data_IF_049364898041
#
_entry.id   IF_049364898041
#
_cell.length_a   1.000
_cell.length_b   1.000
_cell.length_c   1.000
_cell.angle_alpha   90.00
_cell.angle_beta   90.00
_cell.angle_gamma   90.00
#
_symmetry.space_group_name_H-M   'P 1'
#
loop_
_entity.id
_entity.type
_entity.pdbx_description
1 polymer ?
#
# COMPACT_ATOMS: atom_id res chain seq x y z
N UNK A 1 11.23 72.45 -11.56
CA UNK A 1 11.75 72.64 -10.05
C UNK A 1 10.66 71.78 -9.28
N UNK A 2 10.03 70.83 -9.03
CA UNK A 2 10.85 69.87 -8.60
C UNK A 2 10.46 68.95 -8.01
N UNK A 3 10.78 67.73 -8.31
CA UNK A 3 10.59 66.48 -7.73
C UNK A 3 9.49 65.97 -6.54
N UNK A 4 8.98 64.72 -7.00
CA UNK A 4 9.35 63.40 -7.68
C UNK A 4 8.04 62.80 -6.68
N UNK A 5 8.10 61.35 -7.52
CA UNK A 5 7.77 60.15 -6.92
C UNK A 5 7.73 58.73 -7.81
N UNK A 6 8.50 58.19 -7.28
CA UNK A 6 8.39 56.99 -8.28
C UNK A 6 8.11 55.78 -6.90
N UNK A 7 7.49 54.32 -7.54
CA UNK A 7 7.08 53.11 -6.84
C UNK A 7 8.19 52.41 -6.46
N UNK A 8 8.24 52.22 -4.96
CA UNK A 8 9.26 50.79 -4.79
C UNK A 8 8.51 49.50 -4.74
N UNK A 9 9.46 48.38 -4.98
CA UNK A 9 8.23 47.01 -4.68
C UNK A 9 8.68 46.75 -3.72
N UNK A 10 7.71 45.84 -3.33
CA UNK A 10 7.12 44.60 -1.96
C UNK A 10 8.18 44.55 -1.52
N UNK A 11 7.67 43.55 -0.19
CA UNK A 11 7.07 41.94 -0.05
C UNK A 11 5.63 42.18 0.93
N UNK A 12 4.71 41.14 0.71
CA UNK A 12 3.64 40.62 1.63
C UNK A 12 4.31 39.73 2.48
N UNK A 13 3.71 39.20 3.28
CA UNK A 13 3.82 38.35 4.34
C UNK A 13 2.67 38.47 5.44
N UNK A 14 1.53 37.80 4.71
CA UNK A 14 0.36 36.43 5.30
C UNK A 14 -0.57 36.61 6.32
N UNK A 15 -1.50 36.49 6.88
CA UNK A 15 -1.96 36.41 7.33
C UNK A 15 -2.12 34.97 7.70
N UNK A 16 -2.16 34.80 9.37
CA UNK A 16 -1.84 33.57 9.78
C UNK A 16 -2.96 33.69 11.09
N UNK A 17 -4.06 33.91 10.83
CA UNK A 17 -5.26 33.90 12.01
C UNK A 17 -5.16 32.14 12.62
N UNK A 18 -4.38 32.25 13.53
CA UNK A 18 -4.56 31.07 14.44
C UNK A 18 -5.53 31.52 15.36
N UNK A 19 -6.51 30.30 14.79
CA UNK A 19 -7.83 30.22 16.42
C UNK A 19 -7.18 29.39 17.63
N UNK A 20 -7.36 30.60 18.41
CA UNK A 20 -7.44 30.15 19.40
C UNK A 20 -8.18 29.67 20.63
N UNK A 21 -8.70 28.55 20.66
CA UNK A 21 -10.39 28.19 21.31
C UNK A 21 -9.54 27.76 22.70
N UNK A 22 -10.63 28.15 23.39
CA UNK A 22 -10.33 28.43 24.82
C UNK A 22 -10.68 27.18 25.65
N UNK A 23 -9.66 26.82 26.85
CA UNK A 23 -9.26 26.13 27.78
C UNK A 23 -8.53 26.52 29.04
N UNK A 24 -9.71 27.87 29.54
CA UNK A 24 -9.34 28.33 30.58
C UNK A 24 -10.45 28.02 31.78
N UNK A 25 -10.34 26.53 32.52
CA UNK A 25 -11.23 26.17 33.50
C UNK A 25 -9.52 26.43 34.80
N UNK A 26 -9.44 27.40 34.97
CA UNK A 26 -9.56 27.16 36.78
C UNK A 26 -8.91 26.43 37.71
N UNK A 27 -7.86 27.12 38.41
CA UNK A 27 -6.88 26.38 39.04
C UNK A 27 -7.43 25.67 40.31
N UNK A 28 -8.27 24.72 40.26
CA UNK A 28 -8.40 23.06 41.06
C UNK A 28 -7.05 23.10 41.46
N UNK A 29 -6.61 22.58 42.43
CA UNK A 29 -5.43 21.88 43.23
C UNK A 29 -5.69 21.12 43.59
N UNK A 30 -5.95 19.79 42.47
CA UNK A 30 -5.78 18.65 42.53
C UNK A 30 -4.55 17.82 43.34
N UNK A 31 -5.08 17.97 44.74
CA UNK A 31 -3.85 16.82 45.67
C UNK A 31 -3.42 15.64 44.64
N UNK A 32 -2.25 15.34 44.28
CA UNK A 32 -1.71 15.02 43.44
C UNK A 32 -1.82 13.13 44.57
N UNK A 33 -2.78 12.43 43.94
CA UNK A 33 -2.82 11.15 44.23
C UNK A 33 -1.77 10.28 43.83
N UNK A 34 -0.85 10.01 44.89
CA UNK A 34 -0.01 9.20 44.83
C UNK A 34 0.22 7.65 44.05
N UNK A 35 0.37 8.02 42.98
CA UNK A 35 0.49 6.96 42.44
C UNK A 35 0.54 5.17 42.61
N UNK A 36 -0.43 4.08 43.53
CA UNK A 36 -0.25 3.49 44.36
C UNK A 36 0.89 2.46 43.34
N UNK A 37 2.20 2.31 43.67
CA UNK A 37 2.95 1.13 42.92
C UNK A 37 2.17 -0.40 43.21
N UNK A 38 1.85 -0.32 41.73
CA UNK A 38 1.15 -2.01 41.35
C UNK A 38 2.00 -2.61 41.82
N UNK A 39 2.48 -2.95 43.23
CA UNK A 39 3.50 -3.71 43.89
C UNK A 39 3.18 -5.15 43.66
N UNK A 40 2.20 -5.97 43.19
CA UNK A 40 1.85 -7.55 42.29
C UNK A 40 1.97 -7.77 41.01
N UNK A 41 2.68 -7.00 40.16
CA UNK A 41 1.79 -7.23 38.57
C UNK A 41 2.95 -8.12 38.19
N UNK A 42 3.13 -8.85 37.96
CA UNK A 42 4.10 -10.23 37.73
C UNK A 42 4.94 -9.84 36.61
N UNK A 43 5.59 -9.55 36.80
CA UNK A 43 6.30 -9.61 35.83
C UNK A 43 6.44 -10.18 34.37
N UNK A 44 6.49 -9.54 32.89
CA UNK A 44 5.92 -9.70 32.19
C UNK A 44 6.69 -10.73 31.51
N UNK A 45 6.43 -11.63 31.24
CA UNK A 45 7.50 -13.10 30.92
C UNK A 45 7.03 -13.79 29.39
N UNK A 46 8.74 -13.48 28.73
CA UNK A 46 8.25 -13.37 27.24
C UNK A 46 7.66 -14.51 26.66
N UNK A 47 7.33 -14.74 25.59
CA UNK A 47 6.44 -15.79 25.50
C UNK A 47 6.68 -16.94 24.95
N UNK A 48 7.92 -16.75 24.62
CA UNK A 48 8.78 -17.85 24.06
C UNK A 48 9.12 -18.90 25.46
N UNK A 49 9.10 -18.39 26.89
CA UNK A 49 9.12 -18.70 28.05
C UNK A 49 7.89 -19.45 29.34
N UNK A 50 6.90 -19.50 27.96
CA UNK A 50 5.69 -20.02 28.35
C UNK A 50 5.82 -21.34 28.28
N UNK A 51 4.93 -22.29 29.34
CA UNK A 51 4.34 -23.52 28.68
C UNK A 51 3.33 -23.22 27.43
N UNK A 52 3.33 -24.52 26.55
CA UNK A 52 2.47 -24.37 25.32
C UNK A 52 0.93 -23.88 26.17
N UNK A 53 0.61 -24.71 27.06
CA UNK A 53 -0.71 -24.72 27.68
C UNK A 53 -0.84 -22.85 28.48
N UNK A 54 0.09 -22.52 29.08
CA UNK A 54 0.25 -21.22 29.50
C UNK A 54 -0.51 -20.26 28.42
N UNK A 55 0.71 -20.63 27.04
CA UNK A 55 0.61 -19.73 25.74
C UNK A 55 -1.27 -19.73 25.30
N UNK A 56 -2.03 -20.82 25.56
CA UNK A 56 -2.99 -20.59 24.69
C UNK A 56 -3.92 -20.33 25.62
N UNK A 57 -3.61 -19.88 27.19
CA UNK A 57 -4.53 -19.77 28.70
C UNK A 57 -4.50 -18.00 28.47
N UNK A 58 -3.18 -18.00 27.74
CA UNK A 58 -2.52 -16.58 27.90
C UNK A 58 -3.80 -16.24 26.64
N UNK A 59 -3.56 -16.38 25.72
CA UNK A 59 -4.15 -15.68 24.23
C UNK A 59 -5.30 -15.92 24.20
N UNK A 60 -6.20 -16.94 25.16
CA UNK A 60 -7.59 -17.06 25.27
C UNK A 60 -7.94 -16.12 26.06
N UNK A 61 -7.12 -15.60 26.94
CA UNK A 61 -7.73 -14.81 27.94
C UNK A 61 -7.39 -13.19 27.79
N UNK A 62 -6.46 -12.85 26.68
CA UNK A 62 -6.12 -11.87 25.89
C UNK A 62 -7.67 -11.78 24.71
N UNK A 63 -8.07 -12.56 24.47
CA UNK A 63 -9.10 -12.97 23.35
C UNK A 63 -10.47 -12.14 23.86
N UNK A 64 -10.44 -12.85 25.17
CA UNK A 64 -11.92 -12.54 26.59
C UNK A 64 -11.61 -11.52 27.01
N UNK A 65 -10.75 -10.66 26.59
CA UNK A 65 -10.33 -9.29 27.38
C UNK A 65 -10.84 -7.95 25.95
N UNK A 66 -10.17 -8.52 24.90
CA UNK A 66 -10.74 -7.90 23.94
C UNK A 66 -12.09 -7.93 23.41
N UNK A 67 -12.59 -8.63 23.38
CA UNK A 67 -14.03 -8.92 23.23
C UNK A 67 -15.47 -8.30 23.88
N UNK A 68 -14.80 -8.30 25.48
CA UNK A 68 -15.32 -7.39 26.80
C UNK A 68 -14.90 -5.79 26.27
N UNK A 69 -13.57 -5.34 25.79
CA UNK A 69 -13.61 -3.86 25.21
C UNK A 69 -14.46 -3.70 24.03
N UNK A 70 -14.89 -4.54 23.26
CA UNK A 70 -15.35 -4.67 21.88
C UNK A 70 -17.10 -4.01 22.47
N UNK A 71 -17.56 -5.33 22.89
CA UNK A 71 -18.94 -5.32 23.57
C UNK A 71 -19.37 -3.73 24.53
N UNK A 72 -17.93 -3.52 25.52
CA UNK A 72 -18.17 -2.02 26.37
C UNK A 72 -18.56 -0.95 25.43
N UNK A 73 -17.59 -0.84 24.12
CA UNK A 73 -17.16 0.66 23.51
C UNK A 73 -19.11 0.57 22.73
N UNK A 74 -19.49 -0.62 21.97
CA UNK A 74 -20.64 -1.23 21.09
C UNK A 74 -21.53 -0.56 22.42
N UNK A 75 -22.48 -0.56 23.28
CA UNK A 75 -23.04 -0.58 24.44
C UNK A 75 -22.61 0.90 24.58
N UNK A 76 -21.58 1.93 24.75
CA UNK A 76 -21.48 2.80 24.82
C UNK A 76 -21.78 4.02 23.44
N UNK A 77 -22.06 2.99 22.46
CA UNK A 77 -22.19 3.92 21.15
C UNK A 77 -21.30 4.24 20.33
N UNK A 78 -20.18 3.92 20.64
CA UNK A 78 -18.59 4.53 19.73
C UNK A 78 -18.68 3.43 18.77
N UNK A 79 -18.07 4.08 17.44
CA UNK A 79 -18.26 3.56 16.60
C UNK A 79 -17.01 2.41 16.39
N UNK A 80 -16.85 1.42 15.92
CA UNK A 80 -15.61 0.25 15.81
C UNK A 80 -15.42 0.61 14.35
N UNK A 81 -14.20 0.63 14.58
CA UNK A 81 -13.36 0.71 13.34
C UNK A 81 -13.32 -0.02 12.45
N UNK A 82 -13.71 -0.54 11.07
CA UNK A 82 -14.05 -1.16 10.44
C UNK A 82 -12.77 -2.74 10.70
N UNK A 83 -13.50 -3.92 10.76
CA UNK A 83 -12.06 -5.02 10.92
C UNK A 83 -11.03 -5.38 10.01
N UNK A 84 -9.86 -5.33 10.12
CA UNK A 84 -8.96 -5.39 9.58
C UNK A 84 -9.07 -6.50 8.56
N UNK A 85 -8.83 -6.55 7.31
CA UNK A 85 -9.24 -7.72 6.40
C UNK A 85 -7.89 -8.66 6.35
N UNK A 86 -6.84 -8.32 7.27
CA UNK A 86 -6.02 -9.16 7.18
C UNK A 86 -6.20 -10.34 7.90
N UNK A 87 -7.49 -10.79 8.49
CA UNK A 87 -7.97 -12.26 8.72
C UNK A 87 -8.21 -13.13 7.79
N UNK A 88 -7.93 -12.60 6.77
CA UNK A 88 -8.29 -13.54 4.99
C UNK A 88 -6.89 -14.35 5.22
N UNK A 89 -5.90 -12.97 5.30
CA UNK A 89 -4.22 -13.78 4.92
C UNK A 89 -4.35 -14.74 6.36
N UNK A 90 -4.53 -14.65 7.37
CA UNK A 90 -4.06 -15.18 8.39
C UNK A 90 -5.21 -16.77 8.87
N UNK A 91 -6.35 -16.44 7.98
CA UNK A 91 -7.26 -17.64 7.95
C UNK A 91 -6.75 -18.94 6.65
N UNK A 92 -6.41 -17.72 5.52
CA UNK A 92 -5.72 -18.72 4.58
C UNK A 92 -4.38 -19.49 4.94
N UNK A 93 -3.43 -18.94 5.72
CA UNK A 93 -2.31 -19.06 6.50
C UNK A 93 -2.41 -20.34 7.61
N UNK A 94 -3.27 -20.37 8.11
CA UNK A 94 -3.81 -21.77 9.41
C UNK A 94 -4.37 -22.52 7.84
N UNK A 95 -5.80 -22.22 7.21
CA UNK A 95 -6.26 -23.57 6.38
C UNK A 95 -4.89 -23.90 5.98
N UNK A 96 -3.78 -23.36 5.30
CA UNK A 96 -2.18 -24.00 4.55
C UNK A 96 -2.12 -24.67 5.30
N UNK A 97 -1.32 -24.45 6.86
CA UNK A 97 -0.88 -25.08 7.85
C UNK A 97 -1.47 -26.25 8.30
N UNK A 98 -2.42 -26.28 8.21
CA UNK A 98 -3.39 -27.78 8.84
C UNK A 98 -3.46 -28.60 8.22
N UNK A 99 -3.28 -28.31 6.71
CA UNK A 99 -3.54 -28.84 5.74
C UNK A 99 -2.21 -29.58 5.28
N UNK A 100 -0.42 -29.13 5.83
CA UNK A 100 0.81 -29.28 5.09
C UNK A 100 1.95 -29.35 6.15
N UNK A 101 1.33 -29.47 7.10
CA UNK A 101 3.04 -29.86 8.62
C UNK A 101 4.11 -30.28 7.61
N UNK A 102 4.58 -31.05 6.86
CA UNK A 102 5.53 -31.59 6.56
C UNK A 102 6.52 -30.43 5.46
N UNK A 103 5.71 -29.75 4.34
CA UNK A 103 6.16 -29.45 3.15
C UNK A 103 6.89 -27.77 4.21
N UNK A 104 6.22 -27.01 4.76
CA UNK A 104 6.65 -26.09 5.55
C UNK A 104 7.50 -25.55 6.40
N UNK A 105 7.60 -26.62 7.03
CA UNK A 105 8.98 -27.52 7.74
C UNK A 105 10.27 -27.24 7.04
N UNK A 106 10.17 -27.68 5.90
CA UNK A 106 11.02 -28.35 4.76
C UNK A 106 11.34 -26.98 3.80
N UNK A 107 10.35 -25.93 3.88
CA UNK A 107 10.95 -24.52 3.17
C UNK A 107 11.04 -23.69 4.04
N UNK A 108 10.96 -23.42 5.66
CA UNK A 108 11.62 -22.74 6.48
C UNK A 108 13.06 -23.11 6.23
N UNK A 109 13.42 -24.41 6.58
CA UNK A 109 14.16 -25.09 6.89
C UNK A 109 15.50 -24.70 5.43
N UNK A 110 14.81 -24.69 4.29
CA UNK A 110 15.69 -24.54 3.00
C UNK A 110 15.71 -23.07 3.42
N UNK A 111 15.26 -21.82 3.59
CA UNK A 111 15.03 -20.79 3.56
C UNK A 111 16.04 -20.58 4.68
N UNK A 112 16.38 -21.25 5.87
CA UNK A 112 17.11 -20.96 6.49
C UNK A 112 19.08 -21.48 5.99
N UNK A 113 18.99 -22.37 5.35
CA UNK A 113 19.93 -22.80 4.79
C UNK A 113 20.40 -22.26 3.70
N UNK A 114 19.62 -21.38 2.81
CA UNK A 114 19.93 -20.55 1.67
C UNK A 114 20.71 -19.10 2.22
N UNK A 115 20.23 -18.91 3.76
CA UNK A 115 20.90 -18.11 4.22
C UNK A 115 22.49 -18.13 4.83
N UNK A 116 22.57 -19.35 5.09
CA UNK A 116 23.85 -19.70 5.60
C UNK A 116 24.52 -20.44 4.42
N UNK A 117 24.74 -20.18 3.32
CA UNK A 117 25.20 -20.28 2.30
C UNK A 117 25.85 -19.38 1.40
N UNK A 118 24.89 -17.90 1.81
CA UNK A 118 25.44 -16.69 1.53
C UNK A 118 26.77 -16.27 2.50
N UNK A 119 27.48 -17.15 3.88
CA UNK A 119 28.58 -16.47 4.13
C UNK A 119 29.92 -16.41 3.76
N UNK A 120 29.71 -15.57 2.99
CA UNK A 120 31.25 -14.97 2.55
C UNK A 120 31.09 -13.09 2.91
N UNK A 121 31.98 -13.10 4.13
CA UNK A 121 32.26 -11.61 4.68
C UNK A 121 31.14 -10.69 4.11
N UNK A 122 30.90 -10.52 5.48
CA UNK A 122 29.91 -9.28 5.83
C UNK A 122 30.20 -8.19 5.82
N UNK A 123 30.25 -7.19 4.76
CA UNK A 123 31.40 -6.28 4.85
C UNK A 123 30.85 -5.21 3.54
N UNK A 124 30.35 -5.71 2.50
CA UNK A 124 29.75 -5.19 1.70
C UNK A 124 28.43 -4.48 1.29
N UNK A 125 27.86 -4.94 2.10
CA UNK A 125 26.24 -4.62 2.35
C UNK A 125 26.02 -3.51 3.11
N UNK A 126 26.82 -2.17 3.55
CA UNK A 126 26.37 -1.05 4.13
C UNK A 126 25.86 -0.20 3.25
N UNK A 127 25.90 -0.07 1.58
CA UNK A 127 25.86 0.97 0.92
C UNK A 127 25.24 0.39 -0.26
N UNK A 128 23.84 0.26 0.08
CA UNK A 128 22.74 0.81 -1.05
C UNK A 128 21.68 1.07 -0.45
N UNK A 129 21.31 2.27 0.98
CA UNK A 129 20.56 3.06 0.31
C UNK A 129 20.10 3.15 -0.44
N UNK A 130 18.82 3.32 -1.37
CA UNK A 130 18.18 4.29 -2.46
C UNK A 130 18.50 3.95 -3.78
N UNK A 131 18.28 2.69 -4.27
CA UNK A 131 18.53 2.10 -5.74
C UNK A 131 17.10 1.77 -6.19
N UNK A 132 16.29 2.84 -6.78
CA UNK A 132 15.39 2.28 -7.56
C UNK A 132 16.04 0.89 -8.86
N UNK A 133 15.66 -0.31 -8.14
CA UNK A 133 16.70 -1.26 -9.31
C UNK A 133 15.66 -1.28 -10.82
N UNK A 134 16.48 -0.58 -11.61
CA UNK A 134 15.52 -0.54 -12.69
C UNK A 134 15.50 -2.51 -12.96
N UNK A 135 14.57 -3.06 -13.32
CA UNK A 135 14.19 -4.15 -14.28
C UNK A 135 15.09 -4.56 -15.51
N UNK A 136 16.69 -3.94 -15.07
CA UNK A 136 17.38 -4.04 -16.40
C UNK A 136 18.34 -4.93 -16.19
N UNK A 137 18.14 -6.29 -14.89
CA UNK A 137 19.10 -6.90 -14.83
C UNK A 137 18.90 -8.47 -15.56
N UNK A 138 20.46 -9.10 -16.10
CA UNK A 138 20.10 -10.17 -17.01
C UNK A 138 19.01 -10.92 -16.77
N UNK A 139 18.83 -11.35 -14.85
CA UNK A 139 18.07 -12.18 -14.66
C UNK A 139 16.38 -11.87 -15.00
N UNK A 140 16.30 -10.81 -14.90
CA UNK A 140 15.00 -9.78 -15.07
C UNK A 140 14.54 -10.10 -16.57
N UNK A 141 15.18 -9.94 -17.13
CA UNK A 141 15.51 -10.14 -18.94
C UNK A 141 14.65 -11.98 -18.72
N UNK A 142 15.96 -12.47 -17.98
CA UNK A 142 15.59 -14.22 -18.64
C UNK A 142 13.74 -14.28 -17.83
N UNK A 143 13.51 -14.24 -16.39
CA UNK A 143 12.55 -14.35 -15.80
C UNK A 143 11.00 -14.16 -16.54
N UNK A 144 11.42 -12.59 -17.48
CA UNK A 144 10.48 -11.77 -18.19
C UNK A 144 10.12 -12.86 -19.55
N UNK A 145 11.44 -13.55 -20.42
CA UNK A 145 11.34 -14.12 -21.40
C UNK A 145 10.82 -15.93 -20.74
N UNK A 146 10.88 -16.45 -19.70
CA UNK A 146 9.96 -17.77 -19.12
C UNK A 146 8.91 -17.31 -19.18
N UNK A 147 8.31 -16.07 -18.77
CA UNK A 147 6.32 -15.62 -18.50
C UNK A 147 5.76 -15.66 -20.03
N UNK A 148 6.81 -15.00 -20.62
CA UNK A 148 6.37 -14.84 -22.34
C UNK A 148 5.79 -16.27 -22.97
N UNK A 149 6.83 -17.18 -22.65
CA UNK A 149 7.05 -18.12 -23.01
C UNK A 149 5.87 -19.36 -22.78
N UNK A 150 5.72 -19.34 -21.09
CA UNK A 150 4.52 -19.90 -20.32
C UNK A 150 3.12 -19.39 -20.45
N UNK A 151 3.36 -17.86 -20.66
CA UNK A 151 1.97 -17.02 -21.25
C UNK A 151 1.65 -17.25 -22.58
N UNK A 152 2.41 -17.37 -23.58
CA UNK A 152 2.21 -17.76 -24.86
C UNK A 152 1.45 -19.30 -25.22
N UNK A 153 2.29 -20.13 -24.40
CA UNK A 153 1.83 -21.56 -24.60
C UNK A 153 0.45 -21.54 -23.81
N UNK A 154 -0.09 -21.08 -22.67
CA UNK A 154 -1.20 -21.28 -21.68
C UNK A 154 -1.99 -20.29 -22.95
N UNK A 155 -2.10 -19.74 -23.44
CA UNK A 155 -2.99 -18.65 -24.53
C UNK A 155 -3.06 -19.61 -25.81
N UNK A 156 -2.47 -20.33 -26.24
CA UNK A 156 -2.37 -21.57 -27.26
C UNK A 156 -3.22 -22.54 -26.76
N UNK A 157 -3.15 -22.71 -25.76
CA UNK A 157 -3.87 -23.72 -24.84
C UNK A 157 -5.27 -23.22 -24.74
N UNK A 158 -5.78 -22.52 -24.36
CA UNK A 158 -7.24 -21.62 -23.74
C UNK A 158 -7.17 -21.27 -25.54
N UNK A 159 -7.01 -21.29 -26.77
CA UNK A 159 -7.83 -21.00 -27.98
C UNK A 159 -8.01 -22.20 -28.30
N UNK A 160 -7.04 -23.32 -28.12
CA UNK A 160 -7.70 -24.56 -28.34
C UNK A 160 -8.28 -24.96 -28.13
N UNK A 161 -9.03 -25.15 -27.05
CA UNK A 161 -9.71 -25.60 -26.39
C UNK A 161 -11.23 -24.82 -27.01
N UNK A 162 -11.18 -23.63 -27.22
CA UNK A 162 -12.08 -23.05 -27.74
C UNK A 162 -13.15 -23.31 -28.82
N UNK A 163 -14.77 -23.61 -28.99
CA UNK A 163 -15.14 -23.69 -30.33
C UNK A 163 -15.84 -22.82 -30.89
N UNK A 164 -15.17 -22.93 -32.67
CA UNK A 164 -15.33 -21.93 -33.54
C UNK A 164 -16.04 -20.52 -33.10
N UNK A 165 -17.29 -21.24 -32.67
CA UNK A 165 -18.53 -20.20 -32.14
C UNK A 165 -18.13 -18.98 -30.86
N UNK A 166 -17.62 -19.89 -29.84
CA UNK A 166 -16.55 -19.25 -29.04
C UNK A 166 -15.60 -17.98 -29.20
N UNK A 167 -15.01 -18.97 -30.21
CA UNK A 167 -13.72 -17.83 -30.64
C UNK A 167 -14.58 -16.60 -31.20
N UNK A 168 -15.43 -16.75 -32.25
CA UNK A 168 -16.06 -15.48 -33.12
C UNK A 168 -16.55 -14.40 -32.11
N UNK A 169 -17.52 -15.26 -30.97
CA UNK A 169 -17.54 -13.94 -29.94
C UNK A 169 -17.24 -13.41 -29.20
N UNK A 170 -15.82 -13.98 -29.07
CA UNK A 170 -14.99 -13.17 -28.51
C UNK A 170 -14.24 -12.17 -29.13
N UNK A 171 -13.56 -12.45 -30.98
CA UNK A 171 -13.04 -11.55 -31.94
C UNK A 171 -14.01 -10.39 -31.95
N UNK A 172 -15.50 -10.51 -31.74
CA UNK A 172 -16.86 -9.66 -31.87
C UNK A 172 -16.50 -8.59 -30.63
N UNK A 173 -16.55 -9.47 -29.89
CA UNK A 173 -16.61 -8.37 -28.31
C UNK A 173 -15.70 -7.37 -27.94
N UNK A 174 -14.02 -8.22 -28.30
CA UNK A 174 -12.95 -6.99 -28.44
C UNK A 174 -12.95 -6.32 -29.87
N UNK A 175 -14.12 -6.52 -30.67
CA UNK A 175 -13.62 -5.98 -31.91
C UNK A 175 -14.65 -4.56 -31.12
N UNK A 176 -15.52 -4.33 -30.61
CA UNK A 176 -16.79 -3.77 -30.40
C UNK A 176 -15.84 -2.76 -29.13
N UNK A 177 -15.17 -3.63 -28.38
CA UNK A 177 -14.43 -3.23 -27.33
C UNK A 177 -13.64 -1.98 -27.70
N UNK A 178 -12.66 -2.46 -29.07
CA UNK A 178 -11.74 -1.45 -29.68
C UNK A 178 -12.30 -0.45 -29.64
N UNK A 179 -13.47 -0.44 -30.71
CA UNK A 179 -14.36 0.70 -31.05
C UNK A 179 -14.54 1.66 -30.32
N UNK A 180 -15.20 1.30 -28.93
CA UNK A 180 -15.47 2.12 -27.63
C UNK A 180 -13.99 2.70 -27.38
N UNK A 181 -13.35 1.90 -27.32
CA UNK A 181 -11.79 2.78 -26.42
C UNK A 181 -11.09 3.95 -27.91
N UNK A 182 -11.37 3.20 -29.06
CA UNK A 182 -10.87 4.31 -29.85
C UNK A 182 -11.88 6.11 -30.27
N UNK A 183 -13.30 5.28 -30.12
CA UNK A 183 -14.23 6.81 -29.94
C UNK A 183 -13.63 7.52 -28.38
N UNK A 184 -13.88 6.61 -27.52
CA UNK A 184 -13.37 7.71 -26.47
C UNK A 184 -12.02 8.18 -26.66
N UNK A 185 -10.98 7.96 -26.81
CA UNK A 185 -9.64 8.56 -27.29
C UNK A 185 -10.00 9.59 -28.97
N UNK A 186 -10.93 9.95 -29.20
CA UNK A 186 -10.78 10.41 -30.32
C UNK A 186 -11.75 11.80 -29.41
N UNK A 187 -12.56 11.56 -28.47
CA UNK A 187 -13.69 12.58 -27.85
C UNK A 187 -12.68 13.49 -27.16
N UNK A 188 -11.60 12.35 -26.42
CA UNK A 188 -10.96 12.77 -25.47
C UNK A 188 -9.71 14.26 -25.98
N UNK A 189 -9.02 13.47 -27.10
CA UNK A 189 -8.33 14.13 -28.35
C UNK A 189 -8.78 15.44 -28.42
N UNK A 190 -9.97 15.23 -29.31
CA UNK A 190 -10.90 16.75 -29.75
C UNK A 190 -11.00 17.69 -28.40
N UNK A 191 -11.52 16.94 -27.74
CA UNK A 191 -11.80 17.92 -25.96
C UNK A 191 -10.20 18.52 -25.47
N UNK A 192 -8.92 17.58 -25.75
CA UNK A 192 -7.82 18.22 -25.59
C UNK A 192 -7.45 19.53 -26.63
N UNK A 193 -7.77 19.45 -27.97
CA UNK A 193 -7.41 20.21 -29.17
C UNK A 193 -8.19 21.48 -28.39
N UNK A 194 -9.52 21.23 -28.25
CA UNK A 194 -10.47 22.29 -28.01
C UNK A 194 -9.77 23.37 -27.02
N UNK A 195 -9.62 22.41 -25.82
CA UNK A 195 -9.09 23.21 -24.50
C UNK A 195 -7.66 23.89 -24.79
N UNK A 196 -6.63 23.12 -25.57
CA UNK A 196 -5.72 24.32 -25.75
C UNK A 196 -5.74 25.40 -26.65
N UNK A 197 -6.86 25.55 -27.88
CA UNK A 197 -6.90 26.33 -28.63
C UNK A 197 -7.42 27.23 -27.42
N UNK A 198 -8.54 27.15 -26.27
CA UNK A 198 -8.92 28.47 -25.57
C UNK A 198 -7.86 28.65 -24.34
N UNK A 199 -6.80 28.04 -24.68
CA UNK A 199 -5.65 28.28 -23.57
C UNK A 199 -4.87 29.49 -24.28
N UNK A 200 -4.13 29.09 -25.45
CA UNK A 200 -3.92 29.98 -26.88
C UNK A 200 -4.85 30.98 -26.58
N UNK A 201 -5.90 31.18 -26.94
CA UNK A 201 -6.76 31.93 -27.06
C UNK A 201 -6.68 33.19 -26.03
N UNK A 202 -6.15 32.38 -24.62
CA UNK A 202 -6.53 33.01 -23.73
C UNK A 202 -5.36 34.19 -23.10
N UNK A 203 -4.14 33.51 -24.26
CA UNK A 203 -2.70 33.83 -24.09
C UNK A 203 -1.67 33.11 -23.35
N UNK A 204 -2.26 31.77 -22.98
CA UNK A 204 -1.73 30.63 -21.74
C UNK A 204 -0.57 30.08 -23.14
N UNK A 205 0.59 29.97 -22.54
CA UNK A 205 1.89 29.33 -23.34
C UNK A 205 1.59 27.59 -22.81
N UNK A 206 0.74 26.63 -23.30
CA UNK A 206 1.61 25.51 -23.16
C UNK A 206 2.47 24.72 -23.64
N UNK A 207 3.76 24.64 -22.24
CA UNK A 207 4.98 23.81 -22.63
C UNK A 207 5.10 22.40 -23.06
N UNK A 208 6.10 21.67 -24.41
CA UNK A 208 6.00 20.53 -24.49
C UNK A 208 6.18 19.68 -23.48
N UNK A 209 5.40 19.01 -22.68
CA UNK A 209 5.51 18.12 -21.70
C UNK A 209 5.81 16.68 -22.36
N UNK A 210 6.59 15.77 -21.91
CA UNK A 210 7.19 14.74 -22.78
C UNK A 210 6.36 14.00 -22.62
N UNK A 211 5.47 13.51 -23.63
CA UNK A 211 4.92 12.11 -23.66
C UNK A 211 4.97 11.29 -24.60
N UNK A 212 6.41 10.87 -25.18
CA UNK A 212 6.99 10.12 -26.30
C UNK A 212 7.99 9.65 -25.89
N UNK A 213 8.10 8.63 -24.92
CA UNK A 213 8.85 7.81 -25.18
C UNK A 213 6.96 6.56 -25.03
N UNK A 214 7.49 6.30 -26.76
CA UNK A 214 7.48 4.90 -27.47
C UNK A 214 8.13 3.90 -27.45
N UNK A 215 7.13 3.18 -26.43
CA UNK A 215 7.81 1.52 -26.24
C UNK A 215 7.96 0.63 -27.36
N UNK A 216 8.96 0.35 -28.13
CA UNK A 216 8.44 -0.04 -29.20
C UNK A 216 8.61 -1.25 -29.19
#
# INVERSE_FOLDING_TARGET
MTSSEQPTVVPHTSDQERSVSDGDLETEKKRRKTRRRRANKSRFKPYHSLSPEEKIALDAAETARSERRIRERMANGKPMAPSNTTQFLLEDREARAEKGLEVELAYEASERKRVRSISVSSEFMAASEGASSSGDSETDKEMDREFEAEFEEYTMDRISKLTKDEMTKEILDKEKNAELYQENMSKMMKENQRLRKMLIDNGIVLGENHTSQSVV
#
